data_IF_625810017323
#
_entry.id   IF_625810017323
#
_cell.length_a   1.000
_cell.length_b   1.000
_cell.length_c   1.000
_cell.angle_alpha   90.00
_cell.angle_beta   90.00
_cell.angle_gamma   90.00
#
_symmetry.space_group_name_H-M   'P 1'
#
loop_
_entity.id
_entity.type
_entity.pdbx_description
1 polymer ?
#
# COMPACT_ATOMS: atom_id res chain seq x y z
N UNK A 1 8.71 -9.72 -16.38
CA UNK A 1 9.28 -11.22 -16.49
C UNK A 1 9.48 -11.61 -15.35
N UNK A 2 10.10 -11.15 -14.19
CA UNK A 2 10.48 -11.24 -12.64
C UNK A 2 9.11 -11.05 -11.55
N UNK A 3 8.30 -10.25 -12.05
CA UNK A 3 7.14 -10.54 -10.97
C UNK A 3 6.15 -11.25 -11.12
N UNK A 4 5.28 -11.80 -11.77
CA UNK A 4 4.91 -13.16 -12.35
C UNK A 4 5.28 -14.55 -12.06
N UNK A 5 6.52 -14.33 -11.86
CA UNK A 5 7.17 -15.31 -11.17
C UNK A 5 7.26 -15.30 -9.62
N UNK A 6 7.19 -14.22 -9.16
CA UNK A 6 6.82 -14.15 -7.62
C UNK A 6 5.61 -14.43 -7.24
N UNK A 7 4.87 -13.63 -8.10
CA UNK A 7 3.35 -14.04 -7.50
C UNK A 7 2.74 -15.70 -7.57
N UNK A 8 3.37 -16.18 -8.65
CA UNK A 8 3.16 -17.46 -8.45
C UNK A 8 4.07 -18.15 -7.57
N UNK A 9 4.54 -17.90 -7.03
CA UNK A 9 5.71 -18.43 -5.85
C UNK A 9 5.31 -18.48 -4.56
N UNK A 10 4.80 -17.05 -4.65
CA UNK A 10 3.65 -17.10 -3.05
C UNK A 10 2.97 -17.51 -2.54
N UNK A 11 1.57 -17.48 -4.34
CA UNK A 11 0.70 -18.21 -4.19
C UNK A 11 0.83 -20.34 -3.97
N UNK A 12 2.01 -20.57 -4.72
CA UNK A 12 2.59 -21.90 -4.11
C UNK A 12 2.64 -21.83 -2.87
N UNK A 13 3.47 -20.66 -1.97
CA UNK A 13 3.69 -21.48 -0.52
C UNK A 13 2.56 -21.06 0.10
N UNK A 14 1.43 -19.93 -0.24
CA UNK A 14 0.31 -20.60 0.43
C UNK A 14 -1.21 -21.40 0.50
N UNK A 15 -0.19 -22.23 -0.53
CA UNK A 15 -1.39 -23.30 -1.32
C UNK A 15 -0.96 -24.54 -0.19
N UNK A 16 0.57 -24.63 -0.17
CA UNK A 16 1.24 -25.45 0.43
C UNK A 16 1.21 -25.39 2.11
N UNK A 17 1.30 -24.08 2.63
CA UNK A 17 0.89 -24.04 3.92
C UNK A 17 -0.21 -23.77 4.22
N UNK A 18 -1.61 -24.17 3.44
CA UNK A 18 -3.04 -24.47 3.91
C UNK A 18 -3.62 -25.96 3.70
N UNK A 19 -2.64 -26.30 3.49
CA UNK A 19 -2.55 -27.73 2.82
C UNK A 19 -2.39 -28.48 4.55
N UNK A 20 -0.79 -27.68 4.74
CA UNK A 20 -0.17 -28.49 5.58
C UNK A 20 -1.07 -27.90 7.06
N UNK A 21 -1.25 -27.05 7.28
CA UNK A 21 -2.57 -26.68 8.11
C UNK A 21 -3.59 -27.75 8.34
N UNK A 22 -4.25 -28.08 7.33
CA UNK A 22 -5.52 -28.74 7.09
C UNK A 22 -4.76 -30.45 7.04
N UNK A 23 -3.98 -31.05 7.13
CA UNK A 23 -3.65 -32.05 7.16
C UNK A 23 -3.24 -32.52 9.11
N UNK A 24 -2.68 -31.26 9.17
CA UNK A 24 -2.78 -31.23 10.78
C UNK A 24 -3.87 -31.58 11.77
N UNK A 25 -5.08 -30.54 11.52
CA UNK A 25 -6.27 -30.64 11.38
C UNK A 25 -6.92 -31.65 11.25
N UNK A 26 -6.95 -32.47 10.38
CA UNK A 26 -7.66 -34.00 9.90
C UNK A 26 -6.71 -34.96 10.88
N UNK A 27 -5.42 -34.96 11.02
CA UNK A 27 -4.91 -35.73 12.04
C UNK A 27 -5.67 -35.61 12.78
N UNK A 28 -6.06 -34.59 13.69
CA UNK A 28 -6.24 -34.24 15.16
C UNK A 28 -8.35 -34.56 15.29
N UNK A 29 -8.60 -35.20 13.83
CA UNK A 29 -10.29 -35.22 13.84
C UNK A 29 -11.12 -34.89 13.17
N UNK A 30 -10.59 -33.52 13.16
CA UNK A 30 -11.50 -31.98 11.97
C UNK A 30 -11.73 -32.05 10.54
N UNK A 31 -12.72 -32.07 9.91
CA UNK A 31 -12.22 -32.10 8.56
C UNK A 31 -11.52 -31.32 7.84
N UNK A 32 -10.64 -32.28 7.14
CA UNK A 32 -9.55 -31.59 6.39
C UNK A 32 -10.02 -30.29 5.42
N UNK A 33 -10.72 -30.64 4.78
CA UNK A 33 -11.93 -29.82 3.36
C UNK A 33 -12.15 -28.85 4.31
N UNK A 34 -12.85 -28.65 5.72
CA UNK A 34 -13.52 -27.09 6.35
C UNK A 34 -12.35 -26.62 6.95
N UNK A 35 -10.87 -26.99 7.80
CA UNK A 35 -10.12 -26.64 7.91
C UNK A 35 -8.92 -26.19 6.46
N UNK A 36 -8.97 -26.67 5.32
CA UNK A 36 -8.44 -26.18 4.17
C UNK A 36 -8.63 -24.40 3.48
N UNK A 37 -9.82 -25.06 3.62
CA UNK A 37 -11.04 -23.41 3.29
C UNK A 37 -10.81 -22.07 3.88
N UNK A 38 -11.04 -22.99 5.52
CA UNK A 38 -10.64 -21.95 6.63
C UNK A 38 -9.30 -21.24 6.32
N UNK A 39 -8.09 -22.05 6.55
CA UNK A 39 -6.74 -21.37 6.23
C UNK A 39 -6.50 -20.95 4.81
N UNK A 40 -7.49 -21.03 4.08
CA UNK A 40 -7.51 -20.53 2.80
C UNK A 40 -7.47 -18.81 2.83
N UNK A 41 -8.64 -18.83 3.47
CA UNK A 41 -9.04 -17.24 3.90
C UNK A 41 -8.16 -16.44 4.93
N UNK A 42 -8.27 -17.70 5.82
CA UNK A 42 -7.38 -16.70 7.52
C UNK A 42 -5.84 -16.55 7.41
N UNK A 43 -5.45 -17.65 6.45
CA UNK A 43 -3.98 -17.37 6.51
C UNK A 43 -3.13 -15.74 5.70
N UNK A 44 -3.74 -15.11 4.48
CA UNK A 44 -3.36 -14.56 3.74
C UNK A 44 -3.94 -13.37 4.32
N UNK A 45 -5.00 -13.10 5.44
CA UNK A 45 -5.56 -11.74 6.13
C UNK A 45 -4.81 -11.74 7.49
N UNK A 46 -4.11 -13.41 7.80
CA UNK A 46 -2.98 -12.58 8.85
C UNK A 46 -1.95 -12.32 8.62
N UNK A 47 -1.26 -12.82 7.34
CA UNK A 47 -0.54 -11.94 6.61
C UNK A 47 -0.36 -11.01 6.46
N UNK A 48 -1.79 -10.23 5.88
CA UNK A 48 -2.17 -8.55 5.99
C UNK A 48 -2.11 -7.75 7.02
N UNK A 49 -2.67 -8.26 8.17
CA UNK A 49 -2.45 -7.66 9.05
C UNK A 49 -0.96 -7.54 9.88
N UNK A 50 -0.54 -8.78 9.53
CA UNK A 50 0.89 -9.02 10.36
C UNK A 50 2.22 -7.95 9.59
N UNK A 51 2.31 -7.92 8.05
CA UNK A 51 2.78 -7.08 7.60
C UNK A 51 1.98 -6.04 7.17
N UNK A 52 0.87 -5.24 7.20
CA UNK A 52 0.33 -3.54 8.08
C UNK A 52 1.41 -2.75 8.32
N UNK A 53 2.18 -3.04 9.38
CA UNK A 53 2.85 -2.15 9.72
C UNK A 53 4.46 -2.15 9.39
N UNK A 54 4.26 -3.14 8.26
CA UNK A 54 6.04 -3.25 7.60
C UNK A 54 5.65 -3.17 6.31
N UNK A 55 4.53 -2.75 5.81
CA UNK A 55 4.45 -2.47 4.07
C UNK A 55 5.04 -1.04 3.75
N UNK A 56 5.95 -1.50 2.81
CA UNK A 56 6.61 -0.06 2.41
C UNK A 56 6.00 1.09 2.45
N UNK A 57 5.74 2.12 2.91
CA UNK A 57 5.00 3.48 3.40
C UNK A 57 5.02 3.46 1.47
N UNK A 58 3.83 3.28 0.97
CA UNK A 58 3.05 4.03 -0.22
C UNK A 58 3.14 5.05 -0.46
N UNK A 59 4.90 5.66 -0.93
CA UNK A 59 4.92 6.71 -1.71
C UNK A 59 3.40 7.40 -1.98
N UNK A 60 2.81 8.58 -1.62
CA UNK A 60 1.20 8.79 -1.69
C UNK A 60 1.33 8.76 -3.52
N UNK A 61 0.99 7.52 -4.01
CA UNK A 61 -0.13 7.61 -5.14
C UNK A 61 0.04 8.85 -5.83
N UNK A 62 0.83 9.75 -6.90
CA UNK A 62 0.39 11.15 -7.07
C UNK A 62 -0.54 11.15 -7.04
N UNK A 63 -1.27 11.90 -6.26
CA UNK A 63 -2.83 11.92 -5.50
C UNK A 63 -3.42 12.70 -7.13
N UNK A 64 -4.35 11.94 -7.74
CA UNK A 64 -5.23 12.58 -8.90
C UNK A 64 -6.15 13.11 -8.86
N UNK A 65 -5.93 14.08 -7.66
CA UNK A 65 -6.48 15.69 -6.97
C UNK A 65 -5.66 16.44 -8.10
N UNK A 66 -6.18 16.53 -9.50
CA UNK A 66 -6.08 17.55 -10.15
C UNK A 66 -6.23 18.38 -9.02
N UNK A 67 -4.98 19.22 -8.49
CA UNK A 67 -4.59 20.75 -8.11
C UNK A 67 -5.78 21.66 -8.47
N UNK A 68 -6.84 22.09 -8.17
CA UNK A 68 -7.62 23.00 -8.69
C UNK A 68 -6.52 23.81 -9.39
N UNK A 69 -6.60 23.74 -10.90
CA UNK A 69 -5.68 24.69 -11.88
C UNK A 69 -5.70 26.03 -11.87
N UNK A 70 -4.97 26.72 -10.67
CA UNK A 70 -4.81 28.41 -10.76
C UNK A 70 -3.91 28.84 -11.18
N UNK A 71 -4.63 28.93 -12.75
CA UNK A 71 -4.09 29.52 -13.63
C UNK A 71 -3.82 31.01 -13.51
N UNK A 72 -2.97 31.56 -12.69
CA UNK A 72 -2.33 33.04 -12.25
C UNK A 72 -1.26 33.35 -12.71
N UNK A 73 -1.12 33.98 -13.80
CA UNK A 73 0.18 33.89 -14.46
C UNK A 73 1.34 34.77 -13.94
N UNK A 74 1.48 35.17 -12.54
CA UNK A 74 2.19 36.03 -11.52
C UNK A 74 2.94 35.29 -10.05
N UNK A 75 3.19 33.99 -10.44
CA UNK A 75 3.53 33.40 -9.34
C UNK A 75 4.98 33.76 -8.67
N UNK A 76 5.25 34.03 -7.10
CA UNK A 76 5.97 34.67 -6.78
C UNK A 76 7.45 33.27 -6.83
N UNK A 77 8.82 33.55 -7.06
CA UNK A 77 9.80 32.64 -6.86
C UNK A 77 9.73 31.95 -5.83
N UNK A 78 8.84 31.88 -4.76
CA UNK A 78 9.08 31.19 -3.43
C UNK A 78 7.55 29.97 -3.76
N UNK A 79 6.67 30.56 -4.22
CA UNK A 79 5.28 29.70 -4.51
C UNK A 79 5.87 28.46 -5.67
N UNK A 80 7.08 29.12 -6.60
CA UNK A 80 7.20 28.25 -7.55
C UNK A 80 7.95 27.00 -7.10
N UNK A 81 9.28 27.46 -6.23
CA UNK A 81 9.94 26.19 -5.31
C UNK A 81 9.11 25.67 -4.61
N UNK A 82 7.78 26.39 -4.05
CA UNK A 82 6.90 25.47 -2.85
C UNK A 82 6.57 24.04 -4.11
N UNK A 83 5.69 24.71 -4.67
CA UNK A 83 5.29 23.72 -6.17
C UNK A 83 6.21 22.47 -6.40
N UNK A 84 7.87 23.06 -6.65
CA UNK A 84 8.39 22.34 -7.28
C UNK A 84 8.60 21.07 -6.42
N UNK A 85 8.85 21.73 -4.87
CA UNK A 85 8.71 20.67 -3.69
C UNK A 85 7.95 19.48 -2.98
N UNK A 86 6.81 20.08 -3.86
CA UNK A 86 5.66 19.33 -3.86
C UNK A 86 5.14 18.43 -4.71
N UNK A 87 5.37 18.92 -6.19
CA UNK A 87 5.42 17.72 -7.01
C UNK A 87 6.84 16.85 -6.86
N UNK A 88 8.12 16.98 -6.60
CA UNK A 88 9.07 15.98 -6.07
C UNK A 88 8.99 15.18 -4.86
N UNK A 89 7.74 15.54 -4.31
CA UNK A 89 7.26 14.53 -2.91
C UNK A 89 7.95 14.64 -2.07
N UNK A 90 8.73 15.68 -1.85
CA UNK A 90 9.92 16.12 -0.39
C UNK A 90 8.97 16.88 0.60
N UNK A 91 7.55 17.72 0.22
CA UNK A 91 6.65 18.07 1.36
C UNK A 91 5.47 16.91 1.16
N UNK A 92 4.74 17.02 2.17
CA UNK A 92 3.47 16.24 2.68
C UNK A 92 2.72 17.91 2.12
N UNK A 93 1.32 16.97 1.74
CA UNK A 93 0.31 17.97 1.49
C UNK A 93 -0.18 19.27 2.40
N UNK A 94 -0.31 18.79 4.00
CA UNK A 94 -0.46 19.72 4.64
C UNK A 94 0.69 20.94 5.61
N UNK A 95 1.94 20.42 4.70
CA UNK A 95 3.13 21.43 4.91
C UNK A 95 3.35 21.94 3.76
N UNK A 96 2.34 21.41 2.21
CA UNK A 96 2.31 22.47 1.12
C UNK A 96 1.34 23.33 1.11
N UNK A 97 -0.30 22.76 2.34
CA UNK A 97 -1.05 24.08 2.42
C UNK A 97 -0.78 25.60 3.50
N UNK A 98 0.24 24.29 4.44
CA UNK A 98 0.57 26.19 5.29
C UNK A 98 1.45 26.40 4.67
N UNK A 99 2.69 26.57 4.42
CA UNK A 99 3.36 26.83 3.57
C UNK A 99 3.06 28.08 2.64
N UNK A 100 2.09 27.50 1.58
CA UNK A 100 1.69 28.42 0.50
C UNK A 100 0.49 29.58 1.19
N UNK A 101 -0.16 28.61 2.14
CA UNK A 101 -0.94 30.23 3.02
C UNK A 101 -0.21 31.05 3.60
N UNK A 102 0.95 30.88 4.14
CA UNK A 102 2.29 31.52 4.64
C UNK A 102 2.71 32.70 3.46
N UNK A 103 3.13 32.03 2.04
CA UNK A 103 3.41 32.69 1.28
C UNK A 103 2.05 33.85 0.63
N UNK A 104 0.84 33.91 1.18
CA UNK A 104 0.01 34.82 0.38
C UNK A 104 -0.32 35.79 1.16
N UNK A 105 -0.08 35.74 2.75
CA UNK A 105 0.04 36.99 3.55
C UNK A 105 1.19 37.69 3.05
#
# INVERSE_FOLDING_TARGET
MTTENIELIIGLAYFFAAFFIAFVADNRGHSFGAAFFASLITTPLIAAILYAPYAPEKKPEPNNYTAPDVKDPNWTPEQIKLKKQYETGELTVEEYQKRWNETIK
#
